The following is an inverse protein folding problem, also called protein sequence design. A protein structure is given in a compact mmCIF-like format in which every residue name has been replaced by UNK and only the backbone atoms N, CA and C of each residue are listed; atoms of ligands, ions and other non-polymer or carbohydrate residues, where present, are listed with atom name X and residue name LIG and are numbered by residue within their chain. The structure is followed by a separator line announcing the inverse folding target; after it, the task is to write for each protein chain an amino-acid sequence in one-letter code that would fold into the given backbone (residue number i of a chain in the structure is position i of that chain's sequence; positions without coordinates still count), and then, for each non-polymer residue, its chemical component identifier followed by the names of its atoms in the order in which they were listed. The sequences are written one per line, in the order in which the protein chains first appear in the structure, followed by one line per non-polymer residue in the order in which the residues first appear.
data_IF_335459072101
#
_entry.id   IF_335459072101
#
_cell.length_a   1.000
_cell.length_b   1.000
_cell.length_c   1.000
_cell.angle_alpha   90.00
_cell.angle_beta   90.00
_cell.angle_gamma   90.00
#
_symmetry.space_group_name_H-M   'P 1'
#
loop_
_entity.id
_entity.type
_entity.pdbx_description
1 polymer ?
#
# COMPACT_ATOMS: atom_id res chain seq x y z
N UNK A 1 3.32 59.16 3.33
CA UNK A 1 4.75 58.15 3.21
C UNK A 1 4.51 56.88 4.03
N UNK A 2 4.37 56.83 5.09
CA UNK A 2 3.40 56.34 6.43
C UNK A 2 2.68 54.98 5.78
N UNK A 3 1.20 55.26 5.07
CA UNK A 3 0.45 54.38 4.83
C UNK A 3 0.60 53.08 3.49
N UNK A 4 1.68 53.66 2.44
CA UNK A 4 3.03 52.89 1.39
C UNK A 4 3.30 51.87 1.82
N UNK A 5 3.98 52.11 3.29
CA UNK A 5 4.89 51.30 3.71
C UNK A 5 3.75 49.74 4.58
N UNK A 6 2.53 50.22 5.01
CA UNK A 6 2.04 49.48 6.14
C UNK A 6 1.36 48.46 4.54
N UNK A 7 0.87 49.52 3.51
CA UNK A 7 0.55 48.54 2.41
C UNK A 7 1.17 47.49 2.23
N UNK A 8 2.57 47.73 1.68
CA UNK A 8 3.63 46.53 1.62
C UNK A 8 3.89 46.07 2.14
N UNK A 9 3.79 46.07 3.86
CA UNK A 9 3.61 45.17 4.84
C UNK A 9 2.72 43.92 4.50
N UNK A 10 1.36 44.46 4.25
CA UNK A 10 0.35 43.68 4.45
C UNK A 10 0.60 42.85 3.38
N UNK A 11 0.35 43.48 2.42
CA UNK A 11 1.18 42.32 0.87
C UNK A 11 1.62 41.43 1.23
N UNK A 12 2.99 41.27 1.75
CA UNK A 12 4.16 40.50 2.20
C UNK A 12 3.53 39.81 3.23
N UNK A 13 3.08 39.62 4.54
CA UNK A 13 2.19 39.01 4.90
C UNK A 13 1.12 38.04 4.82
N UNK A 14 0.35 39.09 3.97
CA UNK A 14 -0.56 37.47 2.85
C UNK A 14 -0.07 36.62 1.97
N UNK A 15 0.84 37.12 1.52
CA UNK A 15 1.97 36.32 1.18
C UNK A 15 2.63 35.40 1.51
N UNK A 16 2.72 35.62 2.51
CA UNK A 16 3.57 34.50 3.53
C UNK A 16 2.62 34.22 4.15
N UNK A 17 0.97 34.11 4.21
CA UNK A 17 0.18 33.19 4.67
C UNK A 17 -0.14 32.38 3.62
N UNK A 18 -0.64 32.82 2.34
CA UNK A 18 -0.63 31.94 1.27
C UNK A 18 -0.11 31.01 0.80
N UNK A 19 1.49 31.72 0.48
CA UNK A 19 2.85 30.78 0.76
C UNK A 19 2.77 29.35 1.88
N UNK A 20 2.88 29.78 2.78
CA UNK A 20 2.64 28.67 3.82
C UNK A 20 1.21 27.85 3.90
N UNK A 21 0.07 28.58 3.73
CA UNK A 21 -1.00 27.87 3.15
C UNK A 21 -0.88 26.70 2.58
N UNK A 22 -0.26 27.07 1.17
CA UNK A 22 -0.28 26.54 0.22
C UNK A 22 1.30 25.00 0.65
N UNK A 23 2.14 25.07 0.92
CA UNK A 23 3.25 24.20 1.91
C UNK A 23 2.50 23.68 2.68
N UNK A 24 1.84 23.55 3.78
CA UNK A 24 1.00 23.50 4.47
C UNK A 24 -0.38 22.31 4.17
N UNK A 25 -0.35 22.30 3.14
CA UNK A 25 -1.79 21.38 2.82
C UNK A 25 -1.54 20.05 2.63
N UNK A 26 -2.04 19.47 3.22
CA UNK A 26 -1.80 17.48 3.07
C UNK A 26 -1.90 17.23 1.74
N UNK A 27 -0.84 16.90 1.18
CA UNK A 27 -0.89 16.35 -0.67
C UNK A 27 -1.84 15.34 -0.49
N UNK A 28 -2.54 14.84 -1.25
CA UNK A 28 -3.16 13.90 -2.15
C UNK A 28 -2.86 13.46 -3.09
N UNK A 29 -1.95 12.63 -3.12
CA UNK A 29 -0.95 11.60 -4.47
C UNK A 29 -2.29 10.82 -4.95
N UNK A 30 -2.76 11.22 -6.22
CA UNK A 30 -3.46 10.42 -7.08
C UNK A 30 -2.62 8.94 -7.66
N UNK A 31 -3.06 7.84 -7.47
CA UNK A 31 -2.55 6.91 -8.23
C UNK A 31 -3.49 6.46 -8.88
N UNK A 32 -2.67 6.26 -10.46
CA UNK A 32 -3.93 5.71 -11.56
C UNK A 32 -2.44 5.17 -12.74
N UNK A 33 -2.45 3.91 -12.17
CA UNK A 33 -1.16 2.99 -12.42
C UNK A 33 -1.18 1.68 -12.77
N UNK A 34 -1.10 1.15 -14.06
CA UNK A 34 -0.87 -0.59 -14.17
C UNK A 34 0.39 -0.86 -14.39
N UNK A 35 1.11 -1.64 -14.09
CA UNK A 35 2.36 -2.12 -14.04
C UNK A 35 2.32 -4.06 -13.77
N UNK A 36 3.48 -4.13 -14.55
CA UNK A 36 3.62 -5.76 -14.68
C UNK A 36 4.49 -5.77 -13.32
N UNK A 37 4.53 -6.81 -12.13
CA UNK A 37 5.21 -7.02 -11.44
C UNK A 37 5.32 -9.25 -11.14
N UNK A 38 6.34 -9.48 -10.33
CA UNK A 38 6.36 -10.92 -10.51
C UNK A 38 6.40 -11.26 -9.24
N UNK A 39 5.53 -11.99 -8.82
CA UNK A 39 4.80 -12.46 -7.52
C UNK A 39 6.14 -13.85 -7.55
N UNK A 40 6.76 -13.59 -6.08
CA UNK A 40 7.84 -14.83 -5.76
C UNK A 40 7.04 -15.29 -3.90
N UNK A 41 7.43 -16.75 -4.65
CA UNK A 41 7.14 -17.55 -2.90
C UNK A 41 8.63 -16.80 -2.13
N UNK A 42 7.90 -16.76 -0.71
CA UNK A 42 9.06 -16.93 0.42
C UNK A 42 9.85 -18.03 0.82
N UNK A 43 9.41 -19.02 0.78
CA UNK A 43 10.15 -20.39 0.83
C UNK A 43 10.22 -21.26 -0.38
N UNK A 44 9.43 -21.06 -0.96
CA UNK A 44 9.70 -21.76 -2.45
C UNK A 44 10.75 -20.87 -3.69
N UNK A 45 12.35 -21.11 -4.06
CA UNK A 45 13.28 -20.27 -4.66
C UNK A 45 12.48 -20.89 -6.14
N UNK A 46 12.00 -21.52 -6.66
CA UNK A 46 11.89 -21.98 -7.89
C UNK A 46 10.72 -21.24 -8.62
N UNK A 47 9.66 -20.49 -7.64
CA UNK A 47 7.90 -20.06 -7.79
C UNK A 47 8.63 -18.76 -8.58
N UNK A 48 8.01 -18.19 -9.24
CA UNK A 48 8.00 -16.70 -10.05
C UNK A 48 6.81 -16.87 -11.13
N UNK A 49 5.85 -16.10 -10.94
CA UNK A 49 4.69 -15.95 -11.26
C UNK A 49 4.54 -14.30 -12.02
N UNK A 50 3.95 -13.96 -13.72
CA UNK A 50 4.13 -12.70 -13.53
C UNK A 50 2.77 -12.30 -13.14
N UNK A 51 2.18 -11.06 -12.98
CA UNK A 51 1.45 -10.46 -12.36
C UNK A 51 1.11 -9.15 -12.91
N UNK A 52 -0.27 -8.72 -13.52
CA UNK A 52 -0.46 -7.69 -13.45
C UNK A 52 -1.01 -7.01 -12.67
N UNK A 53 -0.77 -5.60 -12.16
CA UNK A 53 -0.56 -4.93 -11.12
C UNK A 53 -1.90 -3.73 -11.75
N UNK A 54 -2.56 -3.23 -11.05
CA UNK A 54 -3.63 -2.01 -11.37
C UNK A 54 -3.92 -1.55 -10.27
N UNK A 55 -3.41 -0.07 -9.92
CA UNK A 55 -3.87 0.48 -8.53
C UNK A 55 -4.82 2.17 -9.25
N UNK A 56 -5.18 2.28 -8.75
CA UNK A 56 -6.55 3.43 -8.84
C UNK A 56 -7.02 4.19 -7.57
N UNK A 57 -6.63 5.23 -7.33
CA UNK A 57 -6.91 5.78 -6.04
C UNK A 57 -6.23 6.99 -5.58
N UNK A 58 -6.26 7.33 -4.64
CA UNK A 58 -5.58 8.25 -3.41
C UNK A 58 -5.46 8.15 -2.26
N UNK A 59 -3.64 8.54 -2.19
CA UNK A 59 -2.93 8.07 -1.21
C UNK A 59 -3.33 9.63 -0.17
N UNK A 60 -3.86 10.18 0.85
CA UNK A 60 -4.03 11.09 1.62
C UNK A 60 -2.64 11.24 3.06
N UNK A 61 -1.91 11.69 3.15
CA UNK A 61 -0.99 12.38 3.87
C UNK A 61 -1.43 12.26 5.58
N UNK A 62 -2.48 13.39 5.51
CA UNK A 62 -2.67 13.37 6.60
C UNK A 62 -3.24 12.13 7.56
N UNK A 63 -3.87 11.68 6.73
CA UNK A 63 -4.22 9.79 7.14
C UNK A 63 -3.95 8.56 7.24
N UNK A 64 -2.27 8.47 6.48
CA UNK A 64 -1.10 8.46 6.38
C UNK A 64 -2.04 7.21 5.48
N UNK A 65 -3.50 7.35 4.38
CA UNK A 65 -4.08 5.81 3.90
C UNK A 65 -4.69 5.94 2.55
N UNK A 66 -4.04 4.82 2.07
CA UNK A 66 -4.32 5.12 0.38
C UNK A 66 -5.79 4.29 0.79
N UNK A 67 -7.00 5.15 -0.43
CA UNK A 67 -8.14 4.37 -0.57
C UNK A 67 -8.56 4.33 -1.97
N UNK A 68 -9.08 3.36 -3.00
CA UNK A 68 -9.15 3.20 -4.16
C UNK A 68 -9.76 2.04 -4.62
N UNK A 69 -9.53 1.39 -5.50
CA UNK A 69 -9.01 0.29 -6.21
C UNK A 69 -8.34 -0.92 -6.42
N UNK A 70 -8.26 -1.75 -6.47
CA UNK A 70 -6.74 -2.57 -6.70
C UNK A 70 -7.41 -3.58 -8.29
N UNK A 71 -6.33 -3.88 -9.09
CA UNK A 71 -7.08 -5.15 -10.01
C UNK A 71 -5.41 -5.45 -10.24
N UNK A 72 -5.91 -7.32 -9.97
CA UNK A 72 -4.99 -8.36 -10.31
C UNK A 72 -5.20 -9.38 -11.03
N UNK A 73 -4.73 -9.61 -11.91
CA UNK A 73 -5.00 -10.80 -12.90
C UNK A 73 -6.26 -10.38 -13.59
N UNK A 74 -6.99 -9.11 -13.26
CA UNK A 74 -8.35 -9.22 -14.14
C UNK A 74 -9.36 -9.56 -13.07
N UNK A 75 -8.83 -10.24 -11.35
CA UNK A 75 -9.82 -9.44 -10.98
C UNK A 75 -10.06 -8.59 -9.95
N UNK A 76 -11.14 -7.67 -9.95
CA UNK A 76 -11.23 -6.33 -9.53
C UNK A 76 -11.45 -6.15 -8.42
N UNK A 77 -11.01 -5.56 -7.13
CA UNK A 77 -11.29 -5.11 -5.82
C UNK A 77 -11.64 -3.74 -5.68
N UNK A 78 -12.54 -3.35 -4.80
CA UNK A 78 -13.22 -2.16 -4.49
C UNK A 78 -13.15 -1.56 -3.58
N UNK A 79 -13.24 -0.26 -2.88
CA UNK A 79 -12.76 0.17 -1.65
C UNK A 79 -11.76 -0.45 -0.52
N UNK A 80 -10.55 -0.61 -1.73
CA UNK A 80 -9.24 -0.50 -1.27
C UNK A 80 -9.10 0.55 -0.11
N UNK A 81 -8.86 -0.38 1.23
CA UNK A 81 -7.96 0.52 2.29
C UNK A 81 -6.71 -0.02 2.53
N UNK A 82 -5.77 0.89 1.93
CA UNK A 82 -4.07 0.64 2.77
C UNK A 82 -4.00 1.66 3.96
N UNK A 83 -3.93 1.01 5.37
CA UNK A 83 -3.34 2.02 6.02
C UNK A 83 -1.43 1.38 6.16
N UNK A 84 -0.50 1.67 6.07
CA UNK A 84 0.57 1.59 6.41
C UNK A 84 0.70 1.34 8.15
N UNK A 85 0.33 2.12 8.93
CA UNK A 85 0.56 1.94 10.30
C UNK A 85 -0.34 0.70 10.58
N UNK A 86 -1.83 0.21 10.39
CA UNK A 86 -1.68 -1.45 10.32
C UNK A 86 -1.44 -2.33 9.61
N UNK A 87 -0.69 -2.08 8.68
CA UNK A 87 0.33 -3.00 7.92
C UNK A 87 -0.48 -3.55 7.23
N UNK A 88 -1.72 -3.42 6.69
CA UNK A 88 -2.75 -4.60 6.04
C UNK A 88 -3.80 -3.78 5.25
N UNK A 89 -3.64 -4.28 4.08
CA UNK A 89 -4.79 -4.02 2.56
C UNK A 89 -5.78 -4.71 2.80
N UNK A 90 -7.05 -3.97 3.18
CA UNK A 90 -8.86 -4.62 3.15
C UNK A 90 -9.15 -4.17 1.84
N UNK A 91 -9.80 -4.53 1.12
CA UNK A 91 -10.48 -4.27 0.04
C UNK A 91 -11.75 -5.39 -0.33
N UNK A 92 -12.65 -4.81 -0.93
CA UNK A 92 -13.86 -5.85 -1.14
C UNK A 92 -13.89 -6.12 -2.40
N UNK A 93 -13.79 -7.81 -2.55
CA UNK A 93 -14.04 -7.79 -4.24
C UNK A 93 -14.86 -7.51 -4.99
N UNK A 94 -15.12 -7.52 -6.29
CA UNK A 94 -16.49 -6.45 -6.73
C UNK A 94 -17.52 -7.83 -7.26
N UNK A 95 -18.40 -7.62 -6.91
CA UNK A 95 -19.62 -8.68 -7.45
C UNK A 95 -19.39 -9.00 -6.04
N UNK A 96 -18.70 -9.47 -5.18
CA UNK A 96 -19.33 -10.32 -3.83
C UNK A 96 -20.41 -9.40 -2.78
N UNK A 97 -21.17 -9.89 -1.96
CA UNK A 97 -22.22 -9.59 -1.42
C UNK A 97 -21.35 -8.67 -0.38
N UNK A 98 -20.50 -7.96 -0.92
CA UNK A 98 -19.79 -6.24 0.47
C UNK A 98 -18.85 -7.27 1.23
N UNK A 99 -18.61 -8.36 0.91
CA UNK A 99 -17.43 -8.96 1.60
C UNK A 99 -16.18 -8.36 1.18
N UNK A 100 -15.64 -8.01 3.11
CA UNK A 100 -14.63 -7.31 2.93
C UNK A 100 -13.23 -8.35 3.70
N UNK A 101 -12.35 -8.46 2.34
CA UNK A 101 -11.61 -9.26 2.49
C UNK A 101 -10.11 -8.49 3.16
N UNK A 102 -9.47 -9.34 3.68
CA UNK A 102 -8.03 -9.06 3.63
C UNK A 102 -7.03 -9.60 2.62
N UNK A 103 -6.47 -8.69 2.14
CA UNK A 103 -5.36 -9.33 0.48
C UNK A 103 -4.47 -10.17 1.55
N UNK A 104 -3.82 -9.33 2.31
CA UNK A 104 -2.77 -9.61 3.00
C UNK A 104 -1.98 -8.37 3.94
N UNK A 105 -0.72 -8.34 4.52
CA UNK A 105 -0.01 -7.35 4.91
C UNK A 105 0.99 -6.63 4.06
N UNK A 106 0.57 -5.28 4.20
CA UNK A 106 1.43 -4.28 2.77
C UNK A 106 2.56 -3.83 3.78
N UNK A 107 3.86 -3.39 3.06
CA UNK A 107 4.74 -2.79 3.96
C UNK A 107 5.18 -1.71 2.80
N UNK A 108 5.13 -0.29 2.91
CA UNK A 108 5.65 0.80 1.90
C UNK A 108 6.22 1.87 2.59
N UNK A 109 7.57 2.61 2.22
CA UNK A 109 7.80 3.86 2.49
C UNK A 109 7.10 4.83 2.31
N UNK A 110 7.32 6.06 2.87
CA UNK A 110 6.49 7.10 3.77
C UNK A 110 5.76 7.94 2.06
N UNK A 111 6.46 7.61 0.83
CA UNK A 111 6.25 8.32 -0.48
C UNK A 111 5.90 7.16 -1.46
N UNK A 112 5.65 5.97 -1.02
CA UNK A 112 4.83 4.72 -1.71
C UNK A 112 5.79 4.50 -3.55
N UNK A 113 7.07 4.86 -3.18
CA UNK A 113 7.83 4.29 -4.31
C UNK A 113 8.12 3.31 -4.61
N UNK A 114 8.89 2.60 -3.27
CA UNK A 114 8.98 1.71 -2.74
C UNK A 114 7.30 0.35 -1.89
N UNK A 115 6.87 -0.84 -2.14
CA UNK A 115 6.32 -1.14 -1.64
C UNK A 115 6.16 -2.80 -1.38
N UNK A 116 5.57 -3.88 -0.87
CA UNK A 116 5.60 -5.02 -1.09
C UNK A 116 4.50 -5.26 0.10
N UNK A 117 3.47 -6.59 -0.61
CA UNK A 117 2.69 -6.93 -0.70
C UNK A 117 2.76 -8.25 -0.07
N UNK A 118 2.55 -9.04 1.31
CA UNK A 118 2.38 -10.63 1.16
C UNK A 118 1.58 -10.90 1.51
N UNK A 119 1.19 -11.85 1.00
CA UNK A 119 -0.34 -12.68 0.69
C UNK A 119 -0.53 -14.11 0.99
N UNK A 120 -1.05 -14.51 2.10
CA UNK A 120 -1.39 -15.69 2.97
C UNK A 120 -2.23 -16.52 1.53
N UNK A 121 -2.40 -17.71 1.63
CA UNK A 121 -3.21 -18.27 1.11
C UNK A 121 -4.67 -18.77 2.08
N UNK A 122 -4.10 -18.24 3.13
CA UNK A 122 -5.65 -17.85 4.41
C UNK A 122 -5.50 -19.50 5.00
N UNK A 123 -5.30 -19.38 6.22
CA UNK A 123 -5.75 -20.58 7.30
C UNK A 123 -6.88 -21.36 6.64
N UNK A 124 -6.36 -22.83 6.77
CA UNK A 124 -7.83 -24.16 6.77
C UNK A 124 -8.65 -24.10 7.93
N UNK A 125 -8.89 -22.67 8.55
CA UNK A 125 -10.02 -22.83 9.50
C UNK A 125 -11.77 -23.18 9.13
N UNK A 126 -12.50 -23.56 9.59
CA UNK A 126 -13.44 -24.30 9.31
C UNK A 126 -14.71 -23.45 8.78
N UNK A 127 -14.61 -22.22 8.84
CA UNK A 127 -15.22 -21.08 8.18
C UNK A 127 -14.63 -20.01 7.41
N UNK A 128 -13.12 -20.29 7.13
CA UNK A 128 -12.54 -19.55 6.56
C UNK A 128 -12.58 -19.55 4.88
N UNK A 129 -13.29 -19.03 3.48
CA UNK A 129 -12.76 -19.25 2.81
C UNK A 129 -11.50 -18.56 2.62
N UNK A 130 -11.09 -19.67 0.76
CA UNK A 130 -9.75 -19.33 0.74
C UNK A 130 -9.41 -18.30 0.66
N UNK A 131 -8.07 -17.17 0.49
CA UNK A 131 -8.12 -16.11 -0.03
C UNK A 131 -8.07 -16.11 -1.30
N UNK A 132 -9.30 -15.34 -1.80
CA UNK A 132 -8.91 -15.17 -3.47
C UNK A 132 -8.27 -14.66 -4.00
N UNK A 133 -7.28 -13.66 -3.34
CA UNK A 133 -5.97 -13.39 -4.32
C UNK A 133 -4.89 -13.71 -4.34
N UNK A 134 -4.65 -14.72 -3.21
CA UNK A 134 -3.48 -15.77 -3.27
C UNK A 134 -4.00 -16.67 -4.21
N UNK A 135 -5.11 -17.14 -4.46
CA UNK A 135 -5.68 -18.07 -5.47
C UNK A 135 -5.39 -18.06 -7.06
N UNK A 136 -5.99 -16.68 -7.09
CA UNK A 136 -5.57 -16.49 -8.08
C UNK A 136 -4.28 -15.57 -9.09
N UNK A 137 -3.78 -16.03 -7.88
CA UNK A 137 -2.12 -16.17 -8.62
C UNK A 137 -1.16 -17.47 -8.55
N UNK A 138 -1.27 -18.26 -7.80
CA UNK A 138 -0.70 -19.36 -7.38
C UNK A 138 -1.63 -20.53 -7.58
N UNK A 139 -3.06 -20.54 -7.40
CA UNK A 139 -4.01 -21.44 -8.09
C UNK A 139 -4.40 -21.95 -6.50
N UNK A 140 -6.01 -22.62 -6.53
CA UNK A 140 -6.21 -23.31 -5.64
C UNK A 140 -5.79 -24.50 -4.64
N UNK A 141 -4.63 -25.23 -5.67
CA UNK A 141 -3.95 -27.05 -5.63
C UNK A 141 -2.56 -26.60 -4.53
N UNK A 142 -2.28 -25.27 -4.24
CA UNK A 142 -0.87 -25.49 -3.18
C UNK A 142 -1.21 -26.03 -1.89
N UNK A 143 -0.89 -27.24 -1.82
CA UNK A 143 -0.47 -27.35 -0.40
C UNK A 143 0.25 -27.39 0.28
N UNK A 144 1.08 -25.67 0.06
CA UNK A 144 1.98 -25.24 0.83
C UNK A 144 1.17 -24.06 1.85
N UNK A 145 2.16 -23.70 2.81
CA UNK A 145 1.80 -22.53 3.60
C UNK A 145 2.83 -21.17 3.42
N UNK A 146 3.02 -21.12 2.19
CA UNK A 146 4.25 -20.32 1.53
C UNK A 146 3.28 -18.92 1.23
N UNK A 147 3.79 -17.97 1.88
CA UNK A 147 3.56 -16.78 1.20
C UNK A 147 3.77 -16.11 0.11
N UNK A 148 3.05 -15.59 -0.47
CA UNK A 148 3.01 -14.58 -1.84
C UNK A 148 4.10 -13.16 -1.73
N UNK A 149 4.75 -13.07 -2.31
CA UNK A 149 5.14 -11.47 -2.12
C UNK A 149 5.32 -10.94 -3.40
N UNK A 150 4.95 -9.86 -3.66
CA UNK A 150 4.74 -8.95 -4.63
C UNK A 150 5.11 -7.53 -4.21
N UNK A 151 6.48 -7.16 -4.90
CA UNK A 151 7.52 -5.67 -4.53
C UNK A 151 7.49 -5.17 -5.90
N UNK A 152 7.31 -3.68 -5.61
CA UNK A 152 7.97 -2.78 -7.05
C UNK A 152 8.71 -1.86 -5.52
N UNK A 153 9.87 -1.07 -6.84
CA UNK A 153 9.78 -1.93 -8.25
C UNK A 153 10.89 -2.63 -7.97
N UNK A 154 10.79 -3.97 -7.53
CA UNK A 154 11.86 -5.35 -7.55
C UNK A 154 11.81 -5.35 -8.94
N UNK A 155 13.05 -6.08 -9.61
CA UNK A 155 13.37 -6.43 -11.03
C UNK A 155 13.46 -7.87 -10.83
N UNK A 156 13.97 -8.62 -9.42
CA UNK A 156 14.32 -10.24 -9.42
C UNK A 156 14.17 -10.52 -7.95
N UNK A 157 13.69 -12.12 -8.24
CA UNK A 157 13.31 -12.39 -6.49
C UNK A 157 14.33 -11.35 -5.41
N UNK A 158 15.52 -11.80 -5.80
CA UNK A 158 16.50 -11.20 -4.52
C UNK A 158 16.28 -9.73 -4.01
N UNK A 159 16.07 -9.34 -5.12
CA UNK A 159 15.86 -7.71 -5.05
C UNK A 159 14.16 -7.69 -4.27
N UNK A 160 13.51 -8.27 -4.56
CA UNK A 160 11.63 -9.09 -4.11
C UNK A 160 11.77 -8.78 -2.80
N UNK A 161 12.72 -10.27 -2.26
CA UNK A 161 12.95 -10.41 -1.47
C UNK A 161 13.48 -9.48 -0.01
N UNK A 162 14.64 -9.03 -0.60
CA UNK A 162 15.06 -7.68 0.16
C UNK A 162 14.64 -6.63 0.47
N UNK A 163 13.66 -5.91 -0.68
CA UNK A 163 12.86 -4.94 -0.20
C UNK A 163 11.88 -5.43 0.79
N UNK A 164 11.07 -6.52 0.61
CA UNK A 164 10.32 -7.03 1.35
C UNK A 164 10.79 -6.78 3.11
N UNK A 165 11.87 -7.55 3.21
CA UNK A 165 12.35 -7.62 4.50
C UNK A 165 12.79 -6.29 5.13
N UNK A 166 13.32 -5.32 4.35
CA UNK A 166 13.82 -4.08 4.74
C UNK A 166 12.18 -3.27 5.11
N UNK A 167 11.24 -3.02 4.14
CA UNK A 167 10.51 -2.22 4.44
C UNK A 167 9.55 -3.31 5.68
N UNK A 168 9.22 -4.14 5.89
CA UNK A 168 8.78 -5.48 7.35
C UNK A 168 9.64 -4.64 8.73
N UNK A 169 10.96 -4.41 8.27
CA UNK A 169 11.89 -4.18 9.46
C UNK A 169 12.04 -3.10 10.23
N UNK A 170 11.37 -1.90 9.05
CA UNK A 170 11.33 -0.68 9.27
C UNK A 170 9.69 -0.12 9.84
N UNK A 171 8.84 -0.82 9.43
CA UNK A 171 7.54 -1.11 9.89
C UNK A 171 7.42 -1.68 11.04
N UNK A 172 8.39 -2.89 11.64
CA UNK A 172 8.51 -3.15 12.96
C UNK A 172 9.37 -2.42 13.89
N UNK A 173 9.88 -1.48 13.72
CA UNK A 173 10.78 -0.69 14.47
C UNK A 173 9.49 0.26 14.49
N UNK A 174 9.25 1.04 13.75
CA UNK A 174 7.76 1.72 14.16
C UNK A 174 7.18 1.29 15.35
N UNK A 175 6.53 0.56 15.03
CA UNK A 175 5.55 -0.49 15.77
C UNK A 175 6.43 -0.51 17.26
N UNK A 176 7.45 -1.12 17.20
CA UNK A 176 8.12 -0.63 18.50
C UNK A 176 8.58 0.09 19.31
N UNK A 177 8.62 1.32 18.58
CA UNK A 177 8.88 2.71 19.45
C UNK A 177 7.46 3.73 19.87
N UNK A 178 6.08 3.01 19.09
CA UNK A 178 4.88 3.26 19.82
C UNK A 178 4.81 2.66 20.93
N UNK A 179 5.45 1.88 21.31
CA UNK A 179 4.95 1.16 22.39
C UNK A 179 5.96 1.79 23.50
N UNK A 180 6.75 2.57 23.20
CA UNK A 180 7.65 3.35 24.56
C UNK A 180 7.11 4.20 24.85
N UNK A 181 6.47 4.97 24.19
CA UNK A 181 5.81 6.36 24.60
C UNK A 181 4.27 5.99 25.35
N UNK A 182 4.38 6.23 26.84
CA UNK A 182 2.95 6.42 27.37
C UNK A 182 2.03 7.57 27.20
#
# INVERSE_FOLDING_TARGET
MRQLFYGGIAVLVLAGIIIYGFLSAPKVIRLDREFELTAYKLKNADYAEPVTVALKGAFAEKSNAYTGELKVNGLQYEYCNLSPDAGVMICVLKGSSGEISSLGLVYADSDYEEWSLAVQKGETAPDYKSNSFYSSIDGEDDAGDDSLILSYPAKDRKTALQQYENLRRGWLEKQGDLQEYP
#
